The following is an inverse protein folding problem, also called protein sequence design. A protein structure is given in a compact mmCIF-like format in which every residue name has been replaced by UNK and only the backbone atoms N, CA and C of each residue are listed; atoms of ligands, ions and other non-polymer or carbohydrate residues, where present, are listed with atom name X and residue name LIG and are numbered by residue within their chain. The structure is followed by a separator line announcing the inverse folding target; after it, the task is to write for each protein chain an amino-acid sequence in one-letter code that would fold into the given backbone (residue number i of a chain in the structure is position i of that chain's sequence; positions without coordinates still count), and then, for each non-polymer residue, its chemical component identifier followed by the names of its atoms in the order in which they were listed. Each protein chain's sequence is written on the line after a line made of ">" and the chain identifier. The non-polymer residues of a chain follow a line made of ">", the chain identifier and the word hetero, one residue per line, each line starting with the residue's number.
data_IF_615966242098
#
_entry.id   IF_615966242098
#
_cell.length_a   1.000
_cell.length_b   1.000
_cell.length_c   1.000
_cell.angle_alpha   90.00
_cell.angle_beta   90.00
_cell.angle_gamma   90.00
#
_symmetry.space_group_name_H-M   'P 1'
#
loop_
_entity.id
_entity.type
_entity.pdbx_description
1 polymer ?
#
# COMPACT_ATOMS: atom_id res chain seq x y z
N UNK A 1 -72.46 47.66 18.76
CA UNK A 1 -72.17 48.18 17.40
C UNK A 1 -71.06 47.90 16.74
N UNK A 2 -70.84 47.54 15.91
CA UNK A 2 -69.83 47.89 14.81
C UNK A 2 -68.41 48.79 14.87
N UNK A 3 -66.97 48.60 14.80
CA UNK A 3 -66.77 47.84 13.34
C UNK A 3 -65.08 47.52 13.20
N UNK A 4 -64.73 46.74 12.68
CA UNK A 4 -63.24 46.53 11.84
C UNK A 4 -62.19 46.65 12.77
N UNK A 5 -60.97 46.15 11.78
CA UNK A 5 -60.93 44.96 10.90
C UNK A 5 -59.42 44.78 10.82
N UNK A 6 -59.05 43.71 10.46
CA UNK A 6 -57.20 43.14 10.87
C UNK A 6 -57.19 42.68 9.07
N UNK A 7 -55.94 42.43 9.18
CA UNK A 7 -54.63 42.05 8.10
C UNK A 7 -54.63 42.49 6.72
N UNK A 8 -53.68 43.15 6.76
CA UNK A 8 -52.46 43.02 5.11
C UNK A 8 -52.06 42.21 4.74
N UNK A 9 -52.47 41.31 3.51
CA UNK A 9 -51.84 40.73 2.80
C UNK A 9 -50.99 41.38 1.96
N UNK A 10 -49.59 40.67 1.84
CA UNK A 10 -48.81 41.26 0.94
C UNK A 10 -47.96 40.11 0.02
N UNK A 11 -48.06 40.08 -1.33
CA UNK A 11 -47.35 38.90 -1.76
C UNK A 11 -45.89 39.24 -2.49
N UNK A 12 -45.23 37.94 -3.23
CA UNK A 12 -44.19 38.19 -4.03
C UNK A 12 -43.08 39.21 -4.38
N UNK A 13 -41.82 39.11 -4.47
CA UNK A 13 -41.16 39.24 -5.28
C UNK A 13 -40.51 37.87 -6.27
N UNK A 14 -40.81 38.02 -7.30
CA UNK A 14 -40.10 37.61 -8.76
C UNK A 14 -38.78 38.19 -8.90
N UNK A 15 -37.96 37.78 -9.31
CA UNK A 15 -36.25 38.15 -9.35
C UNK A 15 -35.56 37.34 -10.65
N UNK A 16 -35.56 37.58 -11.74
CA UNK A 16 -35.42 36.73 -12.97
C UNK A 16 -34.16 37.18 -13.32
N UNK A 17 -33.39 36.25 -14.40
CA UNK A 17 -32.23 36.68 -15.08
C UNK A 17 -31.55 36.93 -14.60
N UNK A 18 -29.90 36.12 -14.98
CA UNK A 18 -29.56 36.59 -16.28
C UNK A 18 -28.25 35.15 -16.66
N UNK A 19 -28.47 34.99 -17.87
CA UNK A 19 -27.18 33.65 -18.51
C UNK A 19 -25.68 34.37 -18.10
N UNK A 20 -24.77 33.75 -17.96
CA UNK A 20 -23.94 33.81 -19.12
C UNK A 20 -22.80 32.37 -19.36
N UNK A 21 -22.61 32.20 -20.62
CA UNK A 21 -21.89 31.19 -20.48
C UNK A 21 -20.64 31.47 -20.24
N UNK A 22 -19.50 30.53 -19.90
CA UNK A 22 -17.97 30.78 -19.85
C UNK A 22 -17.74 29.03 -19.55
N UNK A 23 -16.47 29.04 -20.70
CA UNK A 23 -16.04 28.07 -20.83
C UNK A 23 -14.18 28.61 -20.33
N UNK A 24 -13.60 27.65 -19.14
CA UNK A 24 -12.50 28.05 -19.41
C UNK A 24 -12.22 26.33 -17.87
N UNK A 25 -11.31 25.66 -18.90
CA UNK A 25 -10.22 24.41 -18.72
C UNK A 25 -10.01 24.76 -17.79
N UNK A 26 -9.59 24.40 -16.20
CA UNK A 26 -8.95 24.54 -14.79
C UNK A 26 -8.59 23.01 -14.63
N UNK A 27 -7.85 22.23 -15.16
CA UNK A 27 -6.45 21.26 -15.51
C UNK A 27 -5.86 21.41 -13.94
N UNK A 28 -6.44 21.02 -12.70
CA UNK A 28 -5.82 20.94 -11.36
C UNK A 28 -5.06 19.19 -11.25
N UNK A 29 -4.29 19.64 -12.36
CA UNK A 29 -3.42 18.19 -11.81
C UNK A 29 -2.43 18.57 -11.20
N UNK A 30 -2.40 17.90 -9.95
CA UNK A 30 -0.88 18.28 -8.48
C UNK A 30 -1.04 17.24 -7.88
N UNK A 31 -0.23 16.27 -8.38
CA UNK A 31 0.86 14.91 -7.81
C UNK A 31 2.19 15.62 -7.97
N UNK A 32 2.72 15.40 -6.44
CA UNK A 32 3.63 15.79 -6.18
C UNK A 32 4.42 14.51 -5.81
N UNK A 33 5.20 13.81 -6.47
CA UNK A 33 6.52 13.42 -5.79
C UNK A 33 7.24 11.95 -4.96
N UNK A 34 7.43 11.16 -5.22
CA UNK A 34 8.42 11.16 -4.72
C UNK A 34 9.00 9.48 -5.85
N UNK A 35 10.34 9.75 -5.73
CA UNK A 35 10.99 8.63 -7.41
C UNK A 35 11.49 7.62 -6.73
N UNK A 36 11.69 6.62 -7.79
CA UNK A 36 12.71 5.57 -8.03
C UNK A 36 12.70 5.30 -9.18
N UNK A 37 14.32 4.72 -10.09
CA UNK A 37 14.03 4.91 -11.32
C UNK A 37 14.44 3.07 -11.55
N UNK A 38 13.52 2.02 -12.27
CA UNK A 38 14.10 1.45 -13.14
C UNK A 38 13.30 0.69 -14.27
N UNK A 39 13.88 0.72 -15.63
CA UNK A 39 13.23 0.52 -16.57
C UNK A 39 12.83 -1.06 -17.23
N UNK A 40 11.85 -1.91 -17.12
CA UNK A 40 11.75 -3.03 -18.27
C UNK A 40 10.32 -2.61 -18.96
N UNK A 41 10.03 -2.39 -20.39
CA UNK A 41 8.92 -2.52 -21.32
C UNK A 41 9.11 -4.06 -22.08
N UNK A 42 7.89 -4.63 -21.64
CA UNK A 42 7.56 -5.62 -22.49
C UNK A 42 6.10 -5.48 -22.84
N UNK A 43 6.00 -5.73 -24.03
CA UNK A 43 4.57 -5.21 -25.08
C UNK A 43 4.00 -7.20 -24.38
N UNK A 44 3.00 -6.66 -23.68
CA UNK A 44 2.00 -8.32 -23.61
C UNK A 44 1.32 -8.73 -24.71
N UNK A 45 1.66 -9.64 -25.10
CA UNK A 45 1.25 -10.32 -26.16
C UNK A 45 -0.75 -10.59 -25.94
N UNK A 46 -1.87 -9.85 -26.17
CA UNK A 46 -2.96 -10.55 -26.73
C UNK A 46 -2.98 -11.39 -26.95
N UNK A 47 -3.21 -12.74 -26.48
CA UNK A 47 -4.40 -14.01 -26.96
C UNK A 47 -3.90 -15.10 -26.25
N UNK A 48 -3.87 -15.39 -25.12
CA UNK A 48 -4.14 -16.53 -24.15
C UNK A 48 -5.46 -16.41 -22.93
N UNK A 49 -6.02 -17.48 -23.45
CA UNK A 49 -7.41 -17.81 -22.55
C UNK A 49 -7.19 -17.68 -21.18
N UNK A 50 -7.04 -17.31 -20.18
CA UNK A 50 -6.40 -17.63 -18.59
C UNK A 50 -8.03 -18.05 -18.37
N UNK A 51 -9.02 -18.08 -18.30
CA UNK A 51 -10.02 -19.12 -17.91
C UNK A 51 -9.64 -20.20 -17.23
N UNK A 52 -8.79 -20.88 -18.38
CA UNK A 52 -8.17 -22.07 -18.04
C UNK A 52 -6.94 -22.57 -17.07
N UNK A 53 -6.35 -21.96 -17.11
CA UNK A 53 -5.29 -21.78 -16.36
C UNK A 53 -5.77 -21.56 -14.42
N UNK A 54 -6.62 -20.42 -14.63
CA UNK A 54 -7.31 -20.36 -13.01
C UNK A 54 -7.90 -21.17 -12.26
N UNK A 55 -8.05 -22.50 -13.32
CA UNK A 55 -9.26 -23.92 -12.61
C UNK A 55 -8.42 -24.91 -12.20
N UNK A 56 -6.90 -24.76 -12.83
CA UNK A 56 -6.09 -26.27 -12.57
C UNK A 56 -4.99 -25.87 -11.44
N UNK A 57 -5.20 -25.06 -11.45
CA UNK A 57 -4.10 -24.54 -10.28
C UNK A 57 -4.69 -24.71 -9.09
N UNK A 58 -4.39 -26.19 -7.78
CA UNK A 58 -3.76 -25.98 -6.28
C UNK A 58 -3.75 -24.45 -5.64
N UNK A 59 -3.95 -23.78 -4.70
CA UNK A 59 -3.66 -22.42 -4.49
C UNK A 59 -2.68 -22.45 -3.87
N UNK A 60 -1.67 -23.50 -4.16
CA UNK A 60 -0.09 -23.59 -2.95
C UNK A 60 0.81 -23.11 -4.36
N UNK A 61 0.46 -23.07 -5.66
CA UNK A 61 1.30 -23.04 -6.41
C UNK A 61 1.89 -21.74 -7.29
N UNK A 62 0.42 -20.90 -7.32
CA UNK A 62 0.98 -20.03 -8.23
C UNK A 62 1.54 -19.02 -7.52
N UNK A 63 2.05 -18.44 -6.43
CA UNK A 63 2.06 -17.30 -5.54
C UNK A 63 3.34 -17.81 -4.39
N UNK A 64 4.37 -18.40 -4.49
CA UNK A 64 5.57 -18.52 -3.89
C UNK A 64 6.32 -17.62 -3.39
N UNK A 65 6.49 -16.89 -2.37
CA UNK A 65 7.82 -16.45 -2.00
C UNK A 65 8.98 -17.13 -1.68
N UNK A 66 10.05 -16.25 -1.94
CA UNK A 66 11.65 -16.46 -1.63
C UNK A 66 11.75 -16.63 -0.23
N UNK A 67 11.95 -17.96 0.49
CA UNK A 67 11.87 -18.31 1.38
C UNK A 67 13.35 -18.07 2.43
N UNK A 68 14.36 -18.37 1.13
CA UNK A 68 15.76 -18.15 1.21
C UNK A 68 16.47 -17.07 1.34
N UNK A 69 15.80 -16.22 1.95
CA UNK A 69 15.87 -14.54 2.24
C UNK A 69 15.99 -14.30 4.01
N UNK A 70 16.63 -12.83 3.76
CA UNK A 70 16.54 -12.34 5.31
C UNK A 70 15.25 -11.86 5.57
N UNK A 71 14.69 -11.99 6.49
CA UNK A 71 13.28 -11.71 6.81
C UNK A 71 13.31 -11.33 7.93
N UNK A 72 12.86 -10.17 8.86
CA UNK A 72 11.92 -10.36 10.46
C UNK A 72 11.11 -11.59 10.99
N UNK A 73 11.00 -11.56 11.99
CA UNK A 73 10.15 -12.38 12.93
C UNK A 73 8.95 -11.98 12.70
N UNK A 74 8.09 -12.52 12.57
CA UNK A 74 6.90 -11.78 13.52
C UNK A 74 6.64 -11.56 14.92
N UNK A 75 7.69 -12.49 15.63
CA UNK A 75 7.54 -11.58 17.31
C UNK A 75 8.40 -10.35 17.28
N UNK A 76 9.76 -10.09 16.38
CA UNK A 76 10.43 -8.82 16.42
C UNK A 76 9.58 -7.83 15.75
N UNK A 77 8.69 -8.02 14.37
CA UNK A 77 7.87 -6.92 14.05
C UNK A 77 6.58 -6.76 15.05
N UNK A 78 5.91 -7.52 15.96
CA UNK A 78 5.34 -7.47 16.47
C UNK A 78 5.88 -6.47 17.94
N UNK A 79 7.05 -6.80 18.24
CA UNK A 79 7.93 -5.59 19.54
C UNK A 79 8.19 -4.85 19.19
N UNK A 80 8.71 -4.39 17.98
CA UNK A 80 8.66 -2.81 17.36
C UNK A 80 7.67 -2.14 17.13
N UNK A 81 6.69 -2.94 16.99
CA UNK A 81 5.00 -1.91 17.32
C UNK A 81 4.66 -1.93 18.07
N UNK A 82 5.33 -2.28 18.69
CA UNK A 82 5.18 -1.40 20.57
C UNK A 82 6.04 -0.89 21.08
N UNK A 83 7.36 -0.60 20.03
CA UNK A 83 8.28 0.20 20.38
C UNK A 83 9.17 -0.13 21.37
N UNK A 84 9.44 -1.35 21.52
CA UNK A 84 10.70 -3.03 22.05
C UNK A 84 11.37 -2.74 21.01
N UNK A 85 13.04 -2.82 21.35
CA UNK A 85 13.93 -3.56 20.50
C UNK A 85 13.41 -4.94 19.79
N UNK A 86 13.84 -5.51 18.40
CA UNK A 86 13.69 -6.36 17.74
C UNK A 86 14.88 -7.66 18.67
N UNK A 87 14.63 -8.57 18.92
CA UNK A 87 15.94 -9.56 18.40
C UNK A 87 16.98 -9.68 18.12
N UNK A 88 16.52 -9.50 16.39
CA UNK A 88 17.37 -9.35 15.28
C UNK A 88 17.89 -8.06 15.07
N UNK A 89 18.96 -7.89 14.85
CA UNK A 89 19.42 -6.29 14.33
C UNK A 89 18.62 -6.38 12.59
N UNK A 90 18.74 -5.35 12.26
CA UNK A 90 17.80 -4.85 11.32
C UNK A 90 16.72 -4.84 10.72
N UNK A 91 15.35 -4.96 12.24
CA UNK A 91 14.18 -5.37 12.06
C UNK A 91 13.90 -3.82 11.95
N UNK A 92 13.86 -2.93 12.92
CA UNK A 92 13.61 -1.64 12.53
C UNK A 92 14.91 -0.64 12.44
N UNK A 93 14.64 0.00 12.14
CA UNK A 93 15.40 1.57 11.48
C UNK A 93 14.91 2.52 13.33
N UNK A 94 16.04 3.26 13.03
CA UNK A 94 16.17 4.85 13.94
C UNK A 94 15.22 5.88 12.64
N UNK A 95 15.51 5.90 11.92
CA UNK A 95 15.08 6.58 10.92
C UNK A 95 13.27 6.07 10.30
N UNK A 96 13.13 5.34 10.22
CA UNK A 96 11.65 4.72 9.97
C UNK A 96 10.74 4.23 11.28
N UNK A 97 10.25 4.72 11.58
CA UNK A 97 9.25 4.62 12.99
C UNK A 97 8.25 3.43 12.52
N UNK A 98 7.94 2.86 13.33
CA UNK A 98 7.17 1.48 13.51
C UNK A 98 6.68 1.35 14.61
N UNK A 99 6.39 2.23 15.51
CA UNK A 99 5.49 2.02 16.86
C UNK A 99 4.54 2.82 16.74
N UNK A 100 3.20 2.31 16.76
CA UNK A 100 2.23 1.98 16.53
C UNK A 100 0.98 2.60 17.90
N UNK A 101 0.24 3.23 17.55
CA UNK A 101 -0.59 3.68 18.84
C UNK A 101 -2.08 2.78 19.25
N UNK A 102 -3.03 3.14 19.84
CA UNK A 102 -4.02 2.20 20.26
C UNK A 102 -4.49 1.94 19.21
N UNK A 103 -5.20 3.36 17.94
CA UNK A 103 -5.71 3.06 16.93
C UNK A 103 -5.64 2.36 16.15
N UNK A 104 -4.64 2.61 16.09
CA UNK A 104 -4.11 2.27 14.51
C UNK A 104 -3.33 0.30 15.54
N UNK A 105 -3.80 -0.08 16.38
CA UNK A 105 -3.37 -1.78 16.80
C UNK A 105 -4.60 -2.41 16.32
N UNK A 106 -6.10 -1.32 16.75
CA UNK A 106 -7.32 -2.17 16.27
C UNK A 106 -7.21 -2.51 14.76
N UNK A 107 -6.64 -1.48 13.96
CA UNK A 107 -6.71 -1.45 12.68
C UNK A 107 -5.86 -2.52 12.15
N UNK A 108 -4.66 -2.81 12.31
CA UNK A 108 -3.89 -3.52 12.46
C UNK A 108 -4.27 -4.94 12.56
N UNK A 109 -4.67 -5.09 13.66
CA UNK A 109 -5.36 -6.66 14.85
C UNK A 109 -6.55 -6.96 13.45
N UNK A 110 -7.42 -6.14 12.88
CA UNK A 110 -8.06 -6.20 12.21
C UNK A 110 -7.78 -6.68 10.75
N UNK A 111 -6.77 -5.88 10.30
CA UNK A 111 -5.98 -6.40 9.08
C UNK A 111 -5.89 -7.42 8.98
N UNK A 112 -4.51 -8.10 9.82
CA UNK A 112 -4.51 -9.21 10.18
C UNK A 112 -5.45 -10.68 9.78
N UNK A 113 -6.53 -10.32 10.21
CA UNK A 113 -7.65 -11.38 9.90
C UNK A 113 -8.40 -11.32 8.65
N UNK A 114 -8.04 -10.00 7.96
CA UNK A 114 -9.01 -9.49 6.69
C UNK A 114 -8.13 -9.81 5.59
N UNK A 115 -6.69 -9.78 5.69
CA UNK A 115 -5.58 -9.82 4.86
C UNK A 115 -5.69 -8.06 4.27
N UNK A 116 -6.25 -7.35 4.70
CA UNK A 116 -6.30 -6.13 4.31
C UNK A 116 -6.04 -5.59 5.24
N UNK A 117 -5.61 -4.07 5.05
CA UNK A 117 -5.07 -3.21 6.11
C UNK A 117 -6.15 -2.13 5.35
N UNK A 118 -7.02 -1.83 5.87
CA UNK A 118 -7.69 -0.33 5.85
C UNK A 118 -7.18 0.53 6.51
N UNK A 119 -7.09 1.92 6.06
CA UNK A 119 -7.12 3.38 6.43
C UNK A 119 -7.77 4.14 5.57
N UNK A 120 -7.66 5.59 6.21
CA UNK A 120 -8.18 6.70 6.35
C UNK A 120 -7.30 7.81 5.52
N UNK A 121 -7.52 8.27 3.96
CA UNK A 121 -5.71 9.11 4.13
C UNK A 121 -4.81 8.33 3.81
N UNK A 122 -3.73 8.83 3.69
CA UNK A 122 -2.06 8.03 3.60
C UNK A 122 -2.08 7.55 5.12
N UNK A 123 -2.39 7.65 6.28
CA UNK A 123 -1.96 7.12 7.62
C UNK A 123 -0.72 7.51 7.82
N UNK A 124 -0.26 8.93 7.45
CA UNK A 124 0.37 9.92 7.84
C UNK A 124 0.49 10.44 9.49
N UNK A 125 1.67 10.24 10.30
CA UNK A 125 1.07 11.22 11.30
C UNK A 125 2.52 12.38 11.42
N UNK A 126 2.01 13.74 11.66
CA UNK A 126 2.74 14.92 12.03
C UNK A 126 4.04 14.44 12.70
N UNK A 127 3.36 14.01 13.95
CA UNK A 127 4.59 13.58 14.87
C UNK A 127 5.57 12.73 15.18
N UNK A 128 5.31 12.05 13.86
CA UNK A 128 6.36 11.02 13.88
C UNK A 128 7.31 11.08 11.78
N UNK A 129 6.57 12.32 11.40
CA UNK A 129 6.83 12.78 10.14
C UNK A 129 6.94 10.95 9.16
N UNK A 130 6.05 10.67 9.48
CA UNK A 130 5.76 9.22 8.88
C UNK A 130 4.48 8.54 8.45
N UNK A 131 4.25 7.11 8.00
CA UNK A 131 3.12 6.23 8.54
C UNK A 131 3.16 5.03 8.99
N UNK A 132 3.53 5.21 10.26
CA UNK A 132 3.92 3.74 11.23
C UNK A 132 3.25 2.49 10.92
N UNK A 133 1.78 3.02 11.04
CA UNK A 133 1.05 1.57 10.41
C UNK A 133 1.15 0.52 8.96
N UNK A 134 1.76 1.68 8.47
CA UNK A 134 1.72 1.28 6.94
C UNK A 134 3.41 0.80 7.05
N UNK A 135 4.18 1.39 7.64
CA UNK A 135 5.46 0.83 7.60
C UNK A 135 5.56 -0.64 8.71
N UNK A 136 4.78 -0.92 9.70
CA UNK A 136 4.65 -1.75 10.53
C UNK A 136 3.87 -2.88 9.67
N UNK A 137 3.23 -2.62 9.31
CA UNK A 137 1.96 -3.72 8.31
C UNK A 137 3.19 -4.39 7.06
N UNK A 138 3.61 -3.60 6.45
CA UNK A 138 4.49 -4.07 5.05
C UNK A 138 5.64 -5.09 5.92
N UNK A 139 5.86 -4.66 7.02
CA UNK A 139 7.02 -5.26 7.82
C UNK A 139 6.04 -6.79 8.26
N UNK A 140 5.25 -6.59 8.55
CA UNK A 140 4.01 -8.17 8.92
C UNK A 140 3.79 -8.84 7.93
N UNK A 141 3.54 -8.45 6.43
CA UNK A 141 3.22 -9.48 5.47
C UNK A 141 4.78 -9.72 4.99
N UNK A 142 5.77 -8.80 4.89
CA UNK A 142 6.77 -9.38 4.50
C UNK A 142 7.62 -10.61 5.79
N UNK A 143 7.50 -10.47 6.83
CA UNK A 143 7.68 -11.43 8.16
C UNK A 143 6.80 -13.23 7.53
N UNK A 144 5.92 -12.89 6.64
CA UNK A 144 4.82 -13.54 6.01
C UNK A 144 5.39 -14.31 4.55
N UNK A 145 6.00 -13.69 4.35
CA UNK A 145 6.26 -13.91 2.72
C UNK A 145 4.96 -14.02 1.92
N UNK A 146 4.31 -12.48 2.57
CA UNK A 146 2.74 -12.54 1.70
C UNK A 146 2.64 -11.17 1.31
N UNK A 147 2.14 -10.86 -0.14
CA UNK A 147 1.99 -9.67 -0.71
C UNK A 147 0.79 -8.51 0.77
N UNK A 148 1.60 -7.37 0.17
CA UNK A 148 0.77 -5.97 1.00
C UNK A 148 -0.42 -5.65 0.55
N UNK A 149 -1.70 -6.22 0.89
CA UNK A 149 -2.40 -5.35 0.83
C UNK A 149 -3.40 -3.73 1.26
N UNK A 150 -3.37 -2.79 1.19
CA UNK A 150 -3.34 -1.63 1.40
C UNK A 150 -4.95 -0.62 0.75
N UNK A 151 -6.00 -0.55 1.49
CA UNK A 151 -7.14 -0.30 1.37
C UNK A 151 -6.68 1.67 1.92
N UNK A 152 -6.82 2.44 1.18
CA UNK A 152 -6.65 3.72 1.63
C UNK A 152 -7.56 4.83 1.13
N UNK A 153 -9.18 5.24 2.18
CA UNK A 153 -9.95 5.63 1.74
C UNK A 153 -9.86 7.13 1.88
N UNK A 154 -11.32 7.10 0.23
CA UNK A 154 -10.86 8.90 0.32
C UNK A 154 -12.11 9.32 1.22
N UNK A 155 -12.12 10.41 1.10
CA UNK A 155 -13.53 11.43 2.03
C UNK A 155 -14.53 10.90 1.30
N UNK A 156 -14.67 10.81 0.13
CA UNK A 156 -15.87 10.84 -0.27
C UNK A 156 -16.29 9.71 -0.67
N UNK A 157 -15.61 8.17 -0.17
CA UNK A 157 -15.93 6.81 -0.63
C UNK A 157 -16.05 6.37 -2.04
N UNK A 158 -15.97 7.54 -2.94
CA UNK A 158 -15.79 7.51 -4.50
C UNK A 158 -14.61 7.17 -4.90
N UNK A 159 -13.30 7.88 -4.73
CA UNK A 159 -12.21 7.86 -4.81
C UNK A 159 -11.31 6.93 -4.01
N UNK A 160 -11.86 5.63 -3.35
CA UNK A 160 -11.13 5.26 -2.93
C UNK A 160 -9.89 4.43 -3.19
N UNK A 161 -8.45 4.19 -2.95
CA UNK A 161 -7.61 3.52 -3.81
C UNK A 161 -7.44 2.31 -2.82
N UNK A 162 -7.48 1.02 -3.92
CA UNK A 162 -7.37 -0.19 -3.20
C UNK A 162 -5.33 -0.35 -3.69
N UNK A 163 -4.30 -0.61 -2.90
CA UNK A 163 -3.01 -1.26 -3.99
C UNK A 163 -2.81 -2.45 -3.37
N UNK A 164 -1.69 -3.17 -3.75
CA UNK A 164 -1.41 -4.48 -3.51
C UNK A 164 0.49 -4.57 -4.15
N UNK A 165 0.95 -4.23 -2.65
CA UNK A 165 2.29 -4.52 -2.91
C UNK A 165 3.18 -5.96 -2.97
N UNK A 166 4.12 -6.27 -3.81
CA UNK A 166 4.39 -7.47 -4.33
C UNK A 166 5.77 -7.91 -4.06
N UNK A 167 6.58 -6.84 -3.33
CA UNK A 167 7.71 -6.97 -2.59
C UNK A 167 7.88 -7.65 -1.46
N UNK A 168 7.42 -7.70 -0.49
CA UNK A 168 7.27 -8.95 0.61
C UNK A 168 7.10 -10.24 0.03
N UNK A 169 7.18 -10.31 -0.94
CA UNK A 169 7.26 -11.97 -1.88
C UNK A 169 8.59 -12.24 -2.05
N UNK A 170 9.88 -11.14 -2.09
CA UNK A 170 10.93 -11.34 -2.55
C UNK A 170 11.31 -12.08 -3.85
N UNK A 171 10.55 -12.10 -5.04
CA UNK A 171 10.73 -12.37 -6.28
C UNK A 171 10.45 -11.70 -7.30
N UNK A 172 11.67 -10.98 -7.48
CA UNK A 172 11.59 -9.37 -8.53
C UNK A 172 11.28 -9.99 -9.97
N UNK A 173 11.92 -10.90 -10.21
CA UNK A 173 11.81 -11.47 -11.51
C UNK A 173 10.24 -12.22 -11.98
N UNK A 174 9.35 -12.79 -10.93
CA UNK A 174 8.05 -13.04 -10.91
C UNK A 174 7.18 -11.71 -10.92
N UNK A 175 6.96 -10.46 -10.02
CA UNK A 175 7.00 -9.51 -9.74
C UNK A 175 5.36 -9.12 -11.32
N UNK A 176 6.27 -9.20 -12.39
CA UNK A 176 4.83 -8.59 -13.39
C UNK A 176 4.26 -10.07 -13.77
N UNK A 177 4.16 -11.22 -13.92
CA UNK A 177 4.06 -12.40 -13.80
C UNK A 177 2.81 -12.34 -13.07
N UNK A 178 3.36 -12.07 -11.79
CA UNK A 178 2.28 -12.37 -10.30
C UNK A 178 1.06 -10.76 -10.53
N UNK A 179 1.77 -9.98 -11.01
CA UNK A 179 0.68 -8.82 -11.50
C UNK A 179 -0.31 -8.78 -12.58
N UNK A 180 0.05 -9.41 -13.48
CA UNK A 180 -0.79 -9.65 -14.22
C UNK A 180 -1.87 -10.56 -14.40
N UNK A 181 -1.77 -11.66 -13.38
CA UNK A 181 -2.61 -12.30 -12.70
C UNK A 181 -3.48 -11.83 -11.92
N UNK A 182 -3.19 -11.17 -11.21
CA UNK A 182 -3.71 -10.04 -10.20
C UNK A 182 -4.80 -9.06 -10.60
N UNK A 183 -4.13 -8.24 -11.58
CA UNK A 183 -5.03 -7.28 -12.62
C UNK A 183 -5.93 -8.46 -13.83
N UNK A 184 -6.08 -9.79 -14.30
CA UNK A 184 -6.51 -10.43 -14.62
C UNK A 184 -7.72 -11.28 -13.99
N UNK A 185 -7.42 -10.89 -12.95
CA UNK A 185 -7.81 -11.90 -12.32
C UNK A 185 -9.69 -11.39 -12.06
N UNK A 186 -9.83 -9.89 -11.88
CA UNK A 186 -10.55 -8.38 -11.77
C UNK A 186 -10.69 -8.15 -13.04
N UNK A 187 -12.40 -7.76 -13.48
CA UNK A 187 -12.98 -7.34 -13.93
C UNK A 187 -12.84 -5.49 -14.42
N UNK A 188 -11.87 -5.20 -13.64
CA UNK A 188 -11.61 -3.90 -13.32
C UNK A 188 -10.19 -3.56 -13.98
N UNK A 189 -10.62 -2.47 -14.71
CA UNK A 189 -9.11 -1.92 -15.19
C UNK A 189 -8.72 -1.32 -14.07
N UNK A 190 -7.30 -1.46 -13.88
CA UNK A 190 -6.48 -0.84 -13.30
C UNK A 190 -6.26 0.33 -13.71
N UNK A 191 -6.00 1.66 -12.75
CA UNK A 191 -5.56 2.83 -13.18
C UNK A 191 -3.88 2.79 -13.39
N UNK A 192 -3.35 2.71 -14.99
CA UNK A 192 -1.99 3.08 -14.83
C UNK A 192 -1.42 4.03 -14.62
N UNK A 193 -0.49 4.16 -13.35
CA UNK A 193 0.02 4.96 -13.16
C UNK A 193 1.27 5.52 -14.26
N UNK A 194 0.99 6.61 -15.12
CA UNK A 194 2.12 6.54 -16.63
C UNK A 194 3.34 7.00 -15.64
N UNK A 195 4.47 6.16 -16.06
CA UNK A 195 6.18 7.15 -16.11
C UNK A 195 6.09 7.37 -17.09
N UNK A 196 6.36 8.97 -16.56
CA UNK A 196 7.27 10.01 -18.08
C UNK A 196 8.56 9.20 -18.25
N UNK A 197 8.29 8.89 -19.57
CA UNK A 197 9.58 8.26 -20.90
C UNK A 197 9.92 9.21 -21.14
N UNK A 198 11.61 9.32 -20.59
CA UNK A 198 12.83 9.82 -20.99
C UNK A 198 13.54 9.41 -21.82
N UNK A 199 13.29 9.28 -22.92
CA UNK A 199 14.03 8.06 -24.37
C UNK A 199 15.44 8.63 -24.44
N UNK A 200 16.69 8.08 -23.79
CA UNK A 200 18.05 7.79 -23.96
C UNK A 200 18.50 7.25 -25.19
N UNK A 201 18.95 7.43 -25.94
CA UNK A 201 19.77 6.73 -27.35
C UNK A 201 20.86 6.24 -27.02
N UNK A 202 21.08 4.83 -27.68
CA UNK A 202 21.97 3.00 -27.73
C UNK A 202 22.94 3.93 -28.55
N UNK A 203 24.17 3.46 -28.06
CA UNK A 203 24.95 3.63 -29.04
C UNK A 203 26.97 3.11 -28.65
N UNK A 204 26.82 2.09 -28.34
CA UNK A 204 27.72 0.92 -27.73
C UNK A 204 27.80 -0.57 -27.49
N UNK A 205 27.80 -1.58 -28.06
CA UNK A 205 26.80 -2.75 -27.90
C UNK A 205 28.05 -3.99 -27.35
N UNK A 206 29.30 -3.28 -26.83
CA UNK A 206 29.84 -4.36 -26.45
C UNK A 206 31.09 -4.73 -24.93
N UNK A 207 30.85 -3.72 -24.64
CA UNK A 207 31.17 -3.63 -22.78
C UNK A 207 29.75 -4.08 -22.03
N UNK A 208 28.75 -4.07 -22.41
CA UNK A 208 27.73 -3.91 -21.55
C UNK A 208 26.97 -5.10 -20.83
N UNK A 209 27.25 -6.42 -21.17
CA UNK A 209 27.07 -7.76 -20.41
C UNK A 209 27.60 -7.98 -19.52
N UNK A 210 28.51 -7.62 -19.02
CA UNK A 210 29.49 -7.82 -17.58
C UNK A 210 28.96 -6.64 -16.67
N UNK A 211 28.45 -5.58 -17.34
CA UNK A 211 28.12 -4.58 -16.46
C UNK A 211 26.70 -4.66 -16.01
N UNK A 212 25.77 -5.32 -17.01
CA UNK A 212 24.23 -5.92 -16.95
C UNK A 212 24.37 -7.11 -15.48
N UNK A 213 25.48 -7.74 -16.10
CA UNK A 213 25.14 -9.40 -15.17
C UNK A 213 25.58 -8.52 -13.96
N UNK A 214 26.67 -7.85 -13.49
CA UNK A 214 27.01 -7.05 -12.23
C UNK A 214 25.53 -6.62 -11.69
N UNK A 215 25.16 -5.79 -12.35
CA UNK A 215 24.00 -4.92 -11.76
C UNK A 215 22.61 -5.62 -11.37
N UNK A 216 22.57 -6.86 -12.20
CA UNK A 216 21.59 -7.68 -11.70
C UNK A 216 21.92 -8.34 -10.44
N UNK A 217 23.41 -8.56 -10.39
CA UNK A 217 23.17 -9.60 -9.23
C UNK A 217 23.29 -8.82 -7.95
N UNK A 218 23.67 -7.52 -8.32
CA UNK A 218 23.68 -6.25 -7.00
C UNK A 218 21.83 -5.64 -6.56
N UNK A 219 21.37 -5.97 -7.17
CA UNK A 219 19.41 -6.36 -6.98
C UNK A 219 18.90 -7.15 -6.82
N UNK A 220 19.34 -8.64 -6.84
CA UNK A 220 18.99 -9.91 -6.16
C UNK A 220 19.96 -9.75 -4.98
N UNK A 221 20.73 -9.66 -4.56
CA UNK A 221 21.26 -9.20 -3.07
C UNK A 221 20.77 -8.59 -2.45
N UNK A 222 20.35 -7.68 -3.36
CA UNK A 222 19.74 -6.41 -2.13
C UNK A 222 17.89 -7.09 -1.71
N UNK A 223 17.40 -7.61 -2.54
CA UNK A 223 16.32 -8.28 -2.43
C UNK A 223 16.77 -9.83 -1.21
N UNK A 224 17.87 -9.95 -1.13
CA UNK A 224 17.80 -10.84 -0.46
C UNK A 224 18.17 -10.85 0.77
N UNK A 225 19.19 -9.51 1.17
CA UNK A 225 19.66 -9.16 3.00
C UNK A 225 19.15 -8.10 2.70
N UNK A 226 18.45 -7.04 2.26
CA UNK A 226 17.98 -6.20 3.30
C UNK A 226 16.65 -5.90 3.79
N UNK A 227 16.51 -5.05 4.20
CA UNK A 227 14.87 -4.62 4.84
C UNK A 227 14.36 -4.59 3.98
N UNK A 228 12.50 -4.95 3.97
CA UNK A 228 12.29 -4.82 3.29
C UNK A 228 11.69 -3.16 3.54
N UNK A 229 11.61 -2.26 4.53
CA UNK A 229 11.58 -1.04 4.21
C UNK A 229 12.30 0.01 3.53
N UNK A 230 13.78 -0.81 3.07
CA UNK A 230 15.10 -0.30 2.43
C UNK A 230 14.57 -0.40 0.90
N UNK A 231 13.60 -1.74 0.26
CA UNK A 231 13.20 -2.31 -0.67
C UNK A 231 12.41 -1.21 -1.44
N UNK A 232 12.16 -0.86 -2.50
CA UNK A 232 11.39 0.37 -3.63
C UNK A 232 10.02 -1.01 -2.92
N UNK A 233 8.61 -0.61 -3.24
CA UNK A 233 7.29 -1.54 -3.18
C UNK A 233 7.39 -1.87 -4.73
N UNK A 234 6.94 -3.00 -5.08
CA UNK A 234 6.27 -3.44 -6.47
C UNK A 234 4.30 -2.89 -6.48
N UNK A 235 3.96 -2.10 -6.49
CA UNK A 235 2.50 -1.68 -6.50
C UNK A 235 2.13 -2.02 -7.43
N UNK A 236 1.00 -2.56 -7.63
CA UNK A 236 -0.38 -2.15 -8.21
C UNK A 236 -1.54 -1.99 -7.83
N UNK A 237 -2.26 -0.86 -8.36
CA UNK A 237 -3.02 0.19 -7.77
C UNK A 237 -4.66 0.57 -8.46
N UNK A 238 -5.63 0.00 -7.84
CA UNK A 238 -7.32 1.22 -8.08
C UNK A 238 -7.45 1.93 -7.81
N UNK A 239 -8.17 2.76 -8.27
CA UNK A 239 -9.63 3.47 -7.87
C UNK A 239 -10.94 3.32 -8.19
N UNK A 240 -11.33 3.00 -7.03
CA UNK A 240 -12.70 2.77 -6.50
C UNK A 240 -13.86 3.22 -5.85
N UNK A 241 -14.82 2.82 -5.59
CA UNK A 241 -15.91 2.95 -4.80
C UNK A 241 -15.48 2.25 -3.50
N UNK A 242 -15.67 2.74 -2.30
CA UNK A 242 -15.89 1.96 -1.03
C UNK A 242 -16.38 0.47 -1.27
N UNK A 243 -17.48 0.71 -2.31
CA UNK A 243 -17.56 -1.03 -2.01
C UNK A 243 -16.94 -2.16 -2.78
N UNK A 244 -17.04 -1.73 -4.54
CA UNK A 244 -16.05 -2.34 -5.24
C UNK A 244 -14.57 -2.36 -4.43
N UNK A 245 -13.91 -1.63 -4.05
CA UNK A 245 -13.02 -1.66 -3.52
C UNK A 245 -12.37 -2.76 -2.20
N UNK A 246 -13.69 -2.93 -1.05
CA UNK A 246 -13.83 -3.90 -0.20
C UNK A 246 -14.02 -4.98 -0.96
N UNK A 247 -15.06 -5.28 -1.68
CA UNK A 247 -15.25 -6.64 -2.99
C UNK A 247 -13.79 -7.29 -3.08
N UNK A 248 -13.09 -6.40 -4.13
CA UNK A 248 -11.83 -6.55 -4.48
C UNK A 248 -10.88 -6.76 -3.79
N UNK A 249 -10.53 -5.84 -2.44
CA UNK A 249 -9.50 -6.35 -1.49
C UNK A 249 -9.96 -7.59 -0.95
N UNK A 250 -10.92 -8.22 -0.45
CA UNK A 250 -11.20 -9.26 -0.09
C UNK A 250 -11.15 -10.87 -0.97
N UNK A 251 -11.24 -10.84 -2.76
CA UNK A 251 -11.00 -11.58 -3.65
C UNK A 251 -9.53 -11.62 -3.50
N UNK A 252 -8.81 -10.40 -4.03
CA UNK A 252 -7.36 -10.27 -4.16
C UNK A 252 -6.28 -11.14 -2.56
N UNK A 253 -7.37 -11.06 -1.44
CA UNK A 253 -6.86 -11.48 -0.18
C UNK A 253 -6.53 -12.71 -0.24
N UNK A 254 -7.98 -13.38 -0.59
CA UNK A 254 -8.15 -14.94 -0.40
C UNK A 254 -7.17 -15.71 -1.89
N UNK A 255 -7.37 -14.72 -3.14
CA UNK A 255 -6.12 -15.27 -4.03
C UNK A 255 -4.81 -15.29 -3.64
N UNK A 256 -4.25 -14.57 -2.85
CA UNK A 256 -3.20 -14.17 -2.17
C UNK A 256 -2.71 -14.56 -1.31
N UNK A 257 -3.32 -15.33 -0.62
CA UNK A 257 -3.86 -15.93 0.84
C UNK A 257 -3.21 -15.14 2.27
N UNK A 258 -3.03 -13.96 2.04
CA UNK A 258 -2.83 -12.82 2.94
C UNK A 258 -3.19 -12.28 4.23
N UNK A 259 -4.62 -13.46 4.28
CA UNK A 259 -5.18 -13.43 5.66
C UNK A 259 -4.49 -14.51 6.95
N UNK A 260 -4.29 -13.99 7.68
CA UNK A 260 -3.81 -14.80 9.13
C UNK A 260 -4.54 -16.03 9.65
N UNK A 261 -4.75 -16.83 9.52
CA UNK A 261 -5.62 -18.03 10.17
C UNK A 261 -5.69 -18.08 11.76
N UNK A 262 -4.20 -17.65 12.16
CA UNK A 262 -3.69 -17.37 13.51
C UNK A 262 -4.52 -16.22 14.29
N UNK A 263 -4.88 -15.37 13.36
CA UNK A 263 -4.92 -14.04 14.32
C UNK A 263 -6.17 -13.83 14.79
N UNK A 264 -5.63 -13.88 16.20
CA UNK A 264 -6.96 -13.12 17.39
C UNK A 264 -7.14 -11.92 17.17
N UNK A 265 -8.95 -11.95 17.68
CA UNK A 265 -9.34 -10.71 17.58
C UNK A 265 -8.49 -9.37 18.26
N UNK A 266 -7.47 -9.52 19.55
CA UNK A 266 -7.35 -8.73 19.77
C UNK A 266 -5.72 -9.30 20.10
N UNK A 267 -4.51 -8.66 19.52
CA UNK A 267 -2.69 -8.93 19.97
C UNK A 267 -2.52 -9.00 21.77
N UNK A 268 -1.89 -9.72 22.12
CA UNK A 268 -1.62 -9.81 23.53
C UNK A 268 0.13 -8.75 23.15
N UNK A 269 -0.20 -7.62 24.19
CA UNK A 269 0.95 -7.24 24.70
C UNK A 269 1.93 -8.31 24.99
N UNK A 270 3.05 -8.53 24.11
CA UNK A 270 4.08 -9.02 24.82
C UNK A 270 4.64 -8.88 25.97
N UNK A 271 4.79 -9.74 26.80
CA UNK A 271 4.76 -10.14 28.49
C UNK A 271 6.24 -9.31 29.08
N UNK A 272 6.53 -8.40 30.18
CA UNK A 272 7.59 -7.81 30.40
C UNK A 272 7.53 -6.35 29.90
N UNK A 273 6.72 -5.83 29.56
CA UNK A 273 6.37 -4.27 29.38
C UNK A 273 5.72 -3.44 30.43
N UNK A 274 6.80 -2.94 31.30
CA UNK A 274 6.77 -1.64 32.00
C UNK A 274 6.35 -0.74 31.75
N UNK A 275 5.30 -0.30 31.66
CA UNK A 275 4.90 1.34 30.64
C UNK A 275 5.19 2.24 31.97
N UNK A 276 6.40 2.82 31.55
CA UNK A 276 7.24 3.49 32.08
C UNK A 276 8.56 4.04 32.03
N UNK A 277 9.54 3.63 31.88
CA UNK A 277 11.04 3.67 31.57
C UNK A 277 10.87 4.34 29.80
N UNK A 278 10.36 5.21 29.72
CA UNK A 278 10.75 6.37 28.53
C UNK A 278 12.19 7.00 29.07
N UNK A 279 12.63 6.87 27.90
CA UNK A 279 14.00 7.48 27.61
C UNK A 279 13.48 8.57 27.31
N UNK A 280 13.16 9.53 28.81
CA UNK A 280 12.87 11.05 28.66
C UNK A 280 14.38 11.77 28.49
N UNK A 281 15.31 11.11 28.04
CA UNK A 281 16.63 11.70 27.96
C UNK A 281 17.28 11.48 26.15
N UNK A 282 16.21 12.31 25.49
CA UNK A 282 17.13 12.52 24.04
C UNK A 282 19.13 12.42 24.82
N UNK A 283 19.41 11.82 24.24
CA UNK A 283 21.00 11.84 24.44
C UNK A 283 20.85 11.76 23.33
N UNK A 284 21.50 12.90 22.04
CA UNK A 284 22.79 13.01 21.57
C UNK A 284 23.76 12.77 21.76
N UNK A 285 24.26 11.57 21.76
CA UNK A 285 25.65 11.04 22.31
C UNK A 285 26.38 10.01 20.64
N UNK A 286 26.29 10.48 19.83
CA UNK A 286 27.28 9.34 19.02
C UNK A 286 28.51 10.33 19.25
N UNK A 287 29.74 9.38 19.86
CA UNK A 287 31.00 9.46 19.88
C UNK A 287 31.41 8.41 19.16
#
# INVERSE_FOLDING_TARGET
>A
MKTAGGKLSSPLMTLSAIMLAASSSQTITNAFLHHSRFHQRHQIPNHLHLSTILRAASSDAIFTSNENCWRPSLDDVTRISYGKPSKKKGVGSRGVPHRINSEERDLWDRARQKGVLEIAGSAWRSQRRDAPLLNTWRNWCDARGRACIVLSKGKDGMSDVLSVDLSPLRVPADFERIASVCVSSVDVVPTATDFDDDSFTVDDAEEEEEEEEMKRQDVEDAWNDRPIYQLSPYEISWTLTRGDAKKLGKELAKLLDTADPKAKAKSRKPSGVKAGKGRRSGGYGIG
#
